data_IF_232999440407
#
_entry.id   IF_232999440407
#
_cell.length_a   1.000
_cell.length_b   1.000
_cell.length_c   1.000
_cell.angle_alpha   90.00
_cell.angle_beta   90.00
_cell.angle_gamma   90.00
#
_symmetry.space_group_name_H-M   'P 1'
#
loop_
_entity.id
_entity.type
_entity.pdbx_description
1 polymer ?
#
# COMPACT_ATOMS: atom_id res chain seq x y z
N UNK A 1 35.52 -7.07 4.84
CA UNK A 1 33.86 -6.45 5.22
C UNK A 1 33.00 -7.11 5.58
N UNK A 2 32.23 -6.99 6.56
CA UNK A 2 31.05 -7.56 6.77
C UNK A 2 30.16 -6.55 5.54
N UNK A 3 28.74 -8.12 4.87
CA UNK A 3 28.34 -7.17 3.80
C UNK A 3 26.75 -6.69 4.93
N UNK A 4 26.92 -5.73 4.46
CA UNK A 4 25.60 -4.87 5.36
C UNK A 4 25.04 -5.13 4.15
N UNK A 5 23.20 -5.20 4.67
CA UNK A 5 21.90 -5.49 3.70
C UNK A 5 21.12 -4.40 4.24
N UNK A 6 20.42 -3.96 3.69
CA UNK A 6 19.61 -2.49 3.88
C UNK A 6 17.87 -2.97 3.24
N UNK A 7 16.96 -2.36 3.62
CA UNK A 7 15.71 -2.99 3.07
C UNK A 7 15.31 -1.49 2.00
N UNK A 8 14.28 -1.94 1.20
CA UNK A 8 14.12 -0.70 0.34
C UNK A 8 13.35 -0.68 0.61
N UNK A 9 12.55 0.69 1.14
CA UNK A 9 11.62 1.68 0.92
C UNK A 9 10.29 1.82 -0.39
N UNK A 10 10.72 1.61 -1.42
CA UNK A 10 10.68 1.60 -2.90
C UNK A 10 8.82 0.96 -2.74
N UNK A 11 8.70 0.04 -2.30
CA UNK A 11 7.35 -0.14 -2.47
C UNK A 11 7.01 -1.27 -0.99
N UNK A 12 6.24 -1.78 -0.97
CA UNK A 12 5.56 -2.96 0.32
C UNK A 12 5.75 -4.17 0.53
N UNK A 13 6.77 -4.42 -1.06
CA UNK A 13 7.74 -5.78 -0.57
C UNK A 13 8.83 -5.34 0.74
N UNK A 14 9.27 -4.14 1.12
CA UNK A 14 10.34 -4.12 1.87
C UNK A 14 11.20 -4.75 1.40
N UNK A 15 12.14 -5.33 0.31
CA UNK A 15 13.22 -6.19 -0.20
C UNK A 15 14.33 -5.61 0.90
N UNK A 16 15.01 -6.77 1.83
CA UNK A 16 16.13 -6.40 2.53
C UNK A 16 17.29 -7.12 2.37
N UNK A 17 17.73 -7.27 0.95
CA UNK A 17 18.80 -7.54 0.78
C UNK A 17 19.42 -6.63 -0.38
N UNK A 18 19.36 -5.48 0.01
CA UNK A 18 19.81 -4.95 -0.84
C UNK A 18 21.36 -4.72 -0.31
N UNK A 19 22.43 -4.07 -1.07
CA UNK A 19 23.78 -4.23 -0.54
C UNK A 19 23.90 -2.45 -1.84
N UNK A 20 24.90 -2.01 -0.54
CA UNK A 20 25.19 -0.49 -1.20
C UNK A 20 26.87 -0.58 -1.11
N UNK A 21 27.34 0.26 -2.20
CA UNK A 21 28.85 -0.09 -2.67
C UNK A 21 29.02 1.32 -2.94
N UNK A 22 30.33 1.84 -2.16
CA UNK A 22 31.17 2.78 -3.25
C UNK A 22 31.86 2.78 -3.51
N UNK A 23 32.11 2.93 -4.86
CA UNK A 23 32.78 2.96 -6.01
C UNK A 23 33.22 4.13 -6.83
N UNK A 24 34.75 4.64 -6.37
CA UNK A 24 35.28 5.69 -7.23
C UNK A 24 34.36 6.91 -7.76
N UNK A 25 33.63 7.65 -6.48
CA UNK A 25 32.86 8.98 -7.02
C UNK A 25 31.41 8.15 -7.20
N UNK A 26 30.75 7.01 -6.68
CA UNK A 26 29.49 6.25 -6.99
C UNK A 26 29.40 5.67 -6.52
N UNK A 27 27.72 5.38 -5.60
CA UNK A 27 26.88 4.35 -5.00
C UNK A 27 26.29 3.63 -5.94
N UNK A 28 27.06 2.38 -6.09
CA UNK A 28 26.69 1.21 -6.32
C UNK A 28 25.23 0.33 -5.53
N UNK A 29 24.00 0.47 -6.26
CA UNK A 29 23.38 -0.02 -5.53
C UNK A 29 22.58 -1.49 -6.10
N UNK A 30 22.89 -2.69 -5.68
CA UNK A 30 22.83 -4.03 -5.96
C UNK A 30 21.47 -4.45 -5.38
N UNK A 31 20.96 -5.68 -6.21
CA UNK A 31 19.62 -6.78 -5.71
C UNK A 31 18.30 -5.49 -5.77
N UNK A 32 18.46 -4.33 -5.87
CA UNK A 32 17.56 -3.52 -5.87
C UNK A 32 16.74 -3.23 -7.76
N UNK A 33 15.35 -3.68 -7.42
CA UNK A 33 15.04 -3.33 -8.64
C UNK A 33 14.89 -1.61 -8.97
N UNK A 34 14.26 -1.09 -10.60
CA UNK A 34 14.73 0.06 -11.02
C UNK A 34 13.87 1.13 -10.19
N UNK A 35 12.53 0.18 -9.53
CA UNK A 35 11.95 1.49 -8.68
C UNK A 35 12.97 1.64 -7.23
N UNK A 36 13.23 0.50 -6.66
CA UNK A 36 14.48 0.63 -5.38
C UNK A 36 15.56 1.50 -5.48
N UNK A 37 16.10 1.66 -6.69
CA UNK A 37 17.29 2.07 -7.09
C UNK A 37 17.14 3.51 -7.35
N UNK A 38 16.02 4.01 -8.20
CA UNK A 38 14.67 5.23 -8.31
C UNK A 38 15.18 5.98 -6.77
N UNK A 39 14.55 5.05 -6.28
CA UNK A 39 14.08 5.95 -4.42
C UNK A 39 15.29 5.70 -3.93
N UNK A 40 16.17 4.87 -3.64
CA UNK A 40 17.49 5.35 -2.96
C UNK A 40 18.60 6.69 -3.47
N UNK A 41 18.54 6.71 -4.62
CA UNK A 41 19.57 7.43 -5.49
C UNK A 41 19.42 8.73 -5.25
N UNK A 42 18.25 9.02 -4.55
CA UNK A 42 17.64 10.70 -3.56
C UNK A 42 16.65 10.81 -4.62
N UNK A 43 15.54 12.07 -4.36
CA UNK A 43 15.13 12.68 -5.41
C UNK A 43 16.03 13.79 -5.97
N UNK A 44 15.65 13.40 -7.88
CA UNK A 44 16.00 15.03 -8.69
C UNK A 44 15.41 16.45 -8.33
N UNK A 45 14.33 15.74 -7.72
CA UNK A 45 14.06 17.45 -7.30
C UNK A 45 13.88 17.54 -5.98
N UNK A 46 14.38 17.84 -4.81
CA UNK A 46 14.24 17.65 -3.28
C UNK A 46 12.95 18.57 -3.45
N UNK A 47 12.43 18.57 -1.96
CA UNK A 47 11.81 19.76 -1.88
C UNK A 47 11.77 20.72 -1.07
N UNK A 48 11.64 21.76 -1.22
CA UNK A 48 12.71 22.75 -0.32
C UNK A 48 11.46 23.70 0.34
N UNK A 49 12.04 24.09 1.38
CA UNK A 49 11.04 24.56 2.81
C UNK A 49 10.98 25.77 2.98
N UNK A 50 9.29 26.27 2.39
CA UNK A 50 8.78 27.28 2.12
C UNK A 50 7.53 27.29 2.78
N UNK A 51 6.93 28.90 3.12
CA UNK A 51 6.19 29.62 3.78
C UNK A 51 5.59 30.39 2.72
N UNK A 52 4.36 30.61 2.30
CA UNK A 52 3.61 31.46 1.23
C UNK A 52 4.46 31.57 0.03
N UNK A 53 4.85 30.17 -0.86
CA UNK A 53 6.18 30.06 -1.68
C UNK A 53 7.40 31.02 -1.73
N UNK A 54 7.92 31.51 -0.62
CA UNK A 54 8.88 31.81 0.22
C UNK A 54 9.88 31.13 0.59
N UNK A 55 11.69 30.90 0.49
CA UNK A 55 11.74 30.07 1.29
C UNK A 55 11.96 30.28 2.97
N UNK A 56 11.89 29.55 3.55
CA UNK A 56 11.64 29.48 4.99
C UNK A 56 12.69 28.66 5.92
N UNK A 57 13.22 28.85 7.17
CA UNK A 57 13.44 27.99 7.80
C UNK A 57 12.59 26.79 8.23
N UNK A 58 13.00 25.53 8.58
CA UNK A 58 12.22 24.97 9.02
C UNK A 58 11.22 24.59 10.76
N UNK A 59 11.69 26.09 11.30
CA UNK A 59 11.14 26.42 12.66
C UNK A 59 10.15 27.22 11.93
N UNK A 60 10.27 28.30 11.37
CA UNK A 60 9.10 29.14 10.47
C UNK A 60 7.99 28.22 9.72
N UNK A 61 8.40 27.15 9.12
CA UNK A 61 7.63 26.24 8.58
C UNK A 61 6.73 25.51 9.56
N UNK A 62 7.46 24.93 10.66
CA UNK A 62 6.54 24.34 11.78
C UNK A 62 5.74 25.17 12.39
N UNK A 63 6.12 26.77 12.35
CA UNK A 63 5.04 27.34 13.17
C UNK A 63 4.25 27.61 12.69
N UNK A 64 3.97 28.09 11.21
CA UNK A 64 3.40 28.13 9.93
C UNK A 64 2.25 27.31 10.03
N UNK A 65 2.38 25.60 10.24
CA UNK A 65 1.69 24.50 10.32
C UNK A 65 0.92 24.24 10.91
N UNK A 66 1.74 24.71 12.53
CA UNK A 66 1.02 24.44 13.89
C UNK A 66 -0.12 25.73 13.85
N UNK A 67 -0.13 27.30 13.19
CA UNK A 67 -0.71 28.00 13.39
C UNK A 67 -2.10 27.96 12.52
N UNK A 68 -1.98 27.26 11.02
CA UNK A 68 -2.95 27.08 10.04
C UNK A 68 -3.86 26.07 10.83
N UNK A 69 -3.15 24.54 11.61
CA UNK A 69 -3.72 23.38 12.13
C UNK A 69 -4.66 23.81 13.49
N UNK A 70 -4.28 24.89 14.10
CA UNK A 70 -4.65 25.14 15.12
C UNK A 70 -5.90 25.84 14.85
N UNK A 71 -6.00 26.61 14.04
CA UNK A 71 -7.14 27.76 13.85
C UNK A 71 -7.98 27.18 12.79
N UNK A 72 -7.40 26.09 12.33
CA UNK A 72 -8.37 24.95 11.31
C UNK A 72 -9.67 24.34 12.36
N UNK A 73 -11.08 24.73 11.63
CA UNK A 73 -11.58 23.39 12.40
C UNK A 73 -12.30 22.28 12.37
N UNK A 74 -11.94 21.94 11.12
CA UNK A 74 -12.13 20.91 10.45
C UNK A 74 -10.77 19.65 9.49
N UNK A 75 -9.60 20.25 9.99
CA UNK A 75 -8.57 19.93 9.49
C UNK A 75 -8.66 18.46 8.37
N UNK A 76 -7.87 18.29 8.00
CA UNK A 76 -7.77 16.97 6.57
C UNK A 76 -6.52 16.70 7.25
N UNK A 77 -5.99 15.35 7.19
CA UNK A 77 -5.09 14.87 7.59
C UNK A 77 -4.62 13.63 6.79
N UNK A 78 -3.85 13.47 5.45
CA UNK A 78 -4.06 12.40 4.50
C UNK A 78 -2.27 11.96 4.34
N UNK A 79 -2.67 11.10 3.80
CA UNK A 79 -1.68 10.26 3.15
C UNK A 79 -0.64 9.01 3.86
N UNK A 80 0.61 9.32 4.70
CA UNK A 80 0.86 8.39 5.34
C UNK A 80 1.52 7.29 4.77
N UNK A 81 0.79 6.74 4.24
CA UNK A 81 1.75 5.18 3.59
C UNK A 81 3.44 4.95 2.82
N UNK A 82 3.87 6.37 2.95
CA UNK A 82 5.38 6.16 3.07
C UNK A 82 5.76 7.43 4.13
N UNK A 83 5.47 6.64 5.03
CA UNK A 83 6.23 7.58 6.63
C UNK A 83 6.31 6.62 7.08
N UNK A 84 7.52 6.46 8.64
CA UNK A 84 7.48 5.46 9.79
C UNK A 84 6.41 5.36 10.36
N UNK A 85 6.51 4.13 11.37
CA UNK A 85 5.42 3.73 12.05
C UNK A 85 5.18 4.64 13.22
N UNK A 86 6.83 5.73 13.60
CA UNK A 86 6.35 6.20 14.80
C UNK A 86 5.80 8.11 13.96
N UNK A 87 5.80 8.17 12.51
CA UNK A 87 5.11 9.14 12.53
C UNK A 87 4.08 8.81 12.24
N UNK A 88 3.54 7.67 11.69
CA UNK A 88 1.78 7.20 11.76
C UNK A 88 1.53 7.51 13.08
N UNK A 89 2.10 7.65 13.88
CA UNK A 89 1.18 7.28 15.54
C UNK A 89 1.45 8.80 15.77
N UNK A 90 2.30 9.68 15.76
CA UNK A 90 2.39 11.38 15.80
C UNK A 90 0.77 11.93 14.86
N UNK A 91 1.03 11.19 13.57
CA UNK A 91 -0.39 11.72 12.52
C UNK A 91 -1.61 11.68 13.47
N UNK A 92 -2.03 10.26 13.65
CA UNK A 92 -2.87 9.84 14.48
C UNK A 92 -3.52 10.60 15.85
N UNK A 93 -2.09 11.16 16.74
CA UNK A 93 -2.01 11.90 17.76
C UNK A 93 -3.02 13.14 17.56
N UNK A 94 -1.78 13.89 16.40
CA UNK A 94 -2.22 14.97 15.70
C UNK A 94 -3.85 15.37 15.29
N UNK A 95 -4.35 14.37 14.33
CA UNK A 95 -5.92 14.39 14.04
C UNK A 95 -6.54 14.16 15.46
N UNK A 96 -6.44 13.59 16.45
CA UNK A 96 -7.32 13.62 17.92
C UNK A 96 -7.20 14.74 18.68
N UNK A 97 -5.95 15.66 18.52
CA UNK A 97 -5.91 17.12 19.30
C UNK A 97 -6.15 17.75 18.72
N UNK A 98 -6.40 18.00 16.67
CA UNK A 98 -6.76 18.92 15.99
C UNK A 98 -8.60 18.57 15.33
N UNK A 99 -9.15 17.26 16.08
CA UNK A 99 -10.18 17.16 15.30
C UNK A 99 -9.94 16.96 14.21
N UNK A 100 -9.11 16.45 13.48
CA UNK A 100 -8.88 16.05 12.25
C UNK A 100 -10.00 15.06 11.76
N UNK A 101 -10.25 15.14 9.97
CA UNK A 101 -10.49 13.72 9.62
C UNK A 101 -9.04 13.27 9.02
N UNK A 102 -8.71 11.89 9.19
CA UNK A 102 -7.77 11.52 8.84
C UNK A 102 -8.05 10.26 8.05
N UNK A 103 -7.06 10.35 6.62
CA UNK A 103 -7.64 9.08 5.72
C UNK A 103 -5.89 8.73 5.22
N UNK A 104 -6.11 7.97 4.54
CA UNK A 104 -4.78 7.17 3.67
C UNK A 104 -5.38 6.71 2.20
N UNK A 105 -4.59 6.18 1.03
CA UNK A 105 -4.76 5.58 -0.07
C UNK A 105 -5.26 4.37 0.09
N UNK A 106 -5.86 3.62 1.13
CA UNK A 106 -6.01 2.78 1.18
C UNK A 106 -8.00 2.33 1.39
N UNK A 107 -8.11 3.85 1.06
CA UNK A 107 -9.59 4.22 1.07
C UNK A 107 -10.20 4.18 -0.34
N UNK A 108 -9.06 3.99 -1.46
CA UNK A 108 -9.43 3.99 -2.55
C UNK A 108 -8.54 2.72 -3.19
N UNK A 109 -7.52 2.05 -2.23
CA UNK A 109 -7.20 0.99 -2.70
C UNK A 109 -7.01 -0.14 -2.07
N UNK A 110 -6.34 -1.27 -1.57
CA UNK A 110 -6.30 -2.52 -1.37
C UNK A 110 -6.81 -2.32 0.42
N UNK A 111 -7.32 -1.24 0.45
CA UNK A 111 -8.30 -0.94 2.35
C UNK A 111 -9.39 -1.93 2.89
N UNK A 112 -10.10 -2.74 1.57
CA UNK A 112 -11.51 -3.55 1.97
C UNK A 112 -10.30 -4.53 2.50
N UNK A 113 -9.64 -5.27 1.80
CA UNK A 113 -8.77 -6.66 2.30
C UNK A 113 -8.26 -6.15 3.49
N UNK A 114 -7.14 -5.79 3.49
CA UNK A 114 -6.22 -4.92 4.67
C UNK A 114 -7.83 -4.82 5.98
N UNK A 115 -8.49 -4.58 5.99
CA UNK A 115 -9.74 -4.35 6.82
C UNK A 115 -10.27 -6.20 7.31
N UNK A 116 -11.07 -6.66 6.02
CA UNK A 116 -10.69 -8.06 6.52
C UNK A 116 -10.03 -8.95 6.71
N UNK A 117 -8.70 -8.64 7.00
CA UNK A 117 -7.69 -9.58 7.37
C UNK A 117 -7.52 -9.23 8.71
N UNK A 118 -7.23 -7.93 9.28
CA UNK A 118 -7.63 -8.10 10.42
C UNK A 118 -8.57 -7.33 11.59
N UNK A 119 -9.69 -8.07 10.25
CA UNK A 119 -11.28 -8.07 11.59
C UNK A 119 -11.36 -10.00 11.13
N UNK A 120 -10.15 -10.56 10.91
CA UNK A 120 -9.80 -12.27 11.11
C UNK A 120 -11.45 -12.98 9.91
N UNK A 121 -11.66 -12.05 8.89
CA UNK A 121 -12.64 -12.52 7.65
C UNK A 121 -11.96 -13.18 6.90
N UNK A 122 -10.59 -13.09 6.34
CA UNK A 122 -9.67 -13.06 5.47
C UNK A 122 -8.39 -13.98 6.20
N UNK A 123 -7.97 -14.97 5.85
CA UNK A 123 -7.07 -15.74 6.33
C UNK A 123 -5.68 -15.57 5.02
N UNK A 124 -4.73 -14.77 6.18
CA UNK A 124 -3.69 -14.44 4.99
C UNK A 124 -2.34 -15.25 5.55
N UNK A 125 -1.48 -14.92 5.38
CA UNK A 125 0.03 -15.80 5.53
C UNK A 125 1.29 -14.69 4.96
N UNK A 126 2.26 -15.37 5.62
CA UNK A 126 3.73 -14.50 5.17
C UNK A 126 4.27 -14.60 4.04
N UNK A 127 4.76 -13.23 3.11
CA UNK A 127 5.44 -13.77 2.38
C UNK A 127 6.80 -14.57 1.85
N UNK A 128 7.63 -15.15 3.10
CA UNK A 128 8.37 -16.36 3.38
C UNK A 128 7.68 -17.79 3.53
N UNK A 129 6.23 -17.64 4.15
CA UNK A 129 5.78 -18.87 3.70
C UNK A 129 5.53 -18.86 2.72
N UNK A 130 4.95 -18.28 1.40
CA UNK A 130 4.66 -18.12 0.16
C UNK A 130 6.17 -18.72 -0.42
N UNK A 131 7.34 -17.64 -0.23
CA UNK A 131 8.29 -18.78 -0.87
C UNK A 131 8.35 -20.17 -0.48
N UNK A 132 8.30 -20.33 1.18
CA UNK A 132 8.79 -21.61 1.48
C UNK A 132 7.73 -22.70 1.06
N UNK A 133 6.86 -22.38 0.72
CA UNK A 133 5.45 -23.16 1.01
C UNK A 133 4.60 -23.21 -0.60
N UNK A 134 4.26 -22.38 -1.02
CA UNK A 134 3.41 -21.90 -2.00
C UNK A 134 3.43 -22.84 -3.07
N UNK A 135 2.73 -23.59 -3.90
CA UNK A 135 2.42 -24.62 -5.12
C UNK A 135 1.55 -23.91 -5.68
N UNK A 136 0.54 -23.33 -5.12
CA UNK A 136 -0.61 -22.16 -6.35
C UNK A 136 -0.63 -21.02 -5.61
N UNK A 137 -0.28 -20.42 -6.78
CA UNK A 137 -0.23 -19.02 -7.12
C UNK A 137 -0.97 -18.16 -7.78
N UNK A 138 -2.25 -17.62 -6.77
CA UNK A 138 -3.46 -17.07 -7.80
C UNK A 138 -2.92 -15.32 -8.25
N UNK A 139 -2.43 -14.49 -9.12
CA UNK A 139 -2.32 -13.25 -9.05
C UNK A 139 -3.79 -12.86 -10.07
N UNK A 140 -4.52 -11.87 -8.80
CA UNK A 140 -6.27 -11.66 -9.07
C UNK A 140 -6.26 -10.29 -9.22
N UNK A 141 -6.30 -9.61 -10.60
CA UNK A 141 -6.58 -8.30 -11.09
C UNK A 141 -5.23 -7.54 -10.56
N UNK A 142 -3.99 -7.84 -10.40
CA UNK A 142 -2.73 -7.30 -10.53
C UNK A 142 -1.76 -7.92 -11.46
N UNK A 143 -0.43 -6.85 -11.40
CA UNK A 143 0.72 -7.44 -12.19
C UNK A 143 1.78 -7.05 -11.24
N UNK A 144 1.99 -7.80 -10.55
CA UNK A 144 3.63 -8.28 -9.86
C UNK A 144 4.55 -7.30 -10.54
N UNK A 145 4.44 -7.61 -11.33
CA UNK A 145 5.77 -7.61 -12.39
C UNK A 145 6.22 -6.02 -13.08
N UNK A 146 4.81 -5.13 -12.94
CA UNK A 146 5.09 -3.82 -12.96
C UNK A 146 5.23 -2.92 -12.08
N UNK A 147 4.33 -3.88 -11.01
CA UNK A 147 4.16 -3.00 -9.30
C UNK A 147 5.15 -3.51 -8.32
N UNK A 148 5.45 -4.58 -8.16
CA UNK A 148 5.84 -4.89 -7.17
C UNK A 148 7.11 -6.22 -8.10
N UNK A 149 7.98 -5.08 -8.52
CA UNK A 149 9.06 -6.11 -9.44
C UNK A 149 9.52 -7.02 -9.23
N UNK A 150 10.31 -7.57 -7.89
CA UNK A 150 10.88 -8.07 -7.14
C UNK A 150 9.75 -9.32 -6.77
N UNK A 151 8.54 -9.14 -6.75
CA UNK A 151 7.74 -9.98 -6.03
C UNK A 151 7.94 -11.54 -5.99
N UNK A 152 8.05 -11.52 -7.82
CA UNK A 152 8.14 -12.76 -8.25
C UNK A 152 9.15 -13.72 -8.12
N UNK A 153 10.84 -12.87 -8.27
CA UNK A 153 12.11 -13.33 -8.18
C UNK A 153 12.04 -13.47 -6.95
N UNK A 154 11.63 -12.84 -5.70
CA UNK A 154 12.12 -13.01 -4.23
C UNK A 154 11.24 -13.74 -2.89
N UNK A 155 10.23 -13.40 -3.91
CA UNK A 155 9.05 -14.21 -2.58
C UNK A 155 7.88 -15.21 -3.42
N UNK A 156 7.74 -15.25 -3.88
CA UNK A 156 6.22 -15.87 -4.95
C UNK A 156 7.04 -17.17 -5.70
N UNK A 157 7.06 -16.65 -7.13
CA UNK A 157 6.90 -17.63 -7.99
C UNK A 157 8.40 -18.52 -8.28
N UNK A 158 9.42 -17.77 -8.74
CA UNK A 158 10.71 -18.43 -9.01
C UNK A 158 11.67 -18.99 -7.81
N UNK A 159 11.53 -18.55 -6.85
CA UNK A 159 12.34 -18.52 -5.76
C UNK A 159 12.31 -19.98 -5.30
N UNK A 160 13.38 -20.65 -5.17
CA UNK A 160 13.44 -22.43 -4.34
C UNK A 160 12.82 -22.00 -2.75
N UNK A 161 11.55 -23.11 -2.59
CA UNK A 161 11.02 -22.57 -0.85
C UNK A 161 11.79 -24.02 -0.04
N UNK A 162 11.46 -24.04 1.11
CA UNK A 162 12.06 -25.10 2.07
C UNK A 162 11.52 -27.03 0.90
N UNK A 163 10.29 -26.30 1.03
CA UNK A 163 8.63 -27.45 0.19
C UNK A 163 8.96 -27.01 -0.99
N UNK A 164 9.28 -26.18 -1.70
CA UNK A 164 9.45 -26.41 -3.39
C UNK A 164 10.94 -26.12 -3.91
N UNK A 165 11.69 -27.17 -3.28
CA UNK A 165 13.16 -27.60 -3.70
C UNK A 165 13.37 -27.58 -5.09
N UNK A 166 12.20 -28.01 -6.23
CA UNK A 166 12.14 -28.67 -7.68
C UNK A 166 12.32 -27.30 -8.29
N UNK A 167 12.02 -26.12 -7.88
CA UNK A 167 11.49 -24.81 -8.48
C UNK A 167 10.32 -24.14 -8.70
N UNK A 168 10.41 -22.92 -9.69
CA UNK A 168 8.60 -23.10 -9.99
C UNK A 168 8.87 -24.32 -11.32
N UNK A 169 9.32 -24.57 -12.29
CA UNK A 169 9.10 -25.52 -13.31
C UNK A 169 8.59 -26.69 -12.73
N UNK A 170 8.60 -27.33 -11.24
CA UNK A 170 7.84 -28.54 -11.20
C UNK A 170 6.78 -28.13 -9.77
N UNK A 171 7.48 -27.64 -8.96
CA UNK A 171 6.83 -27.47 -7.53
C UNK A 171 5.48 -26.19 -7.31
N UNK A 172 5.59 -25.45 -8.52
CA UNK A 172 4.65 -24.22 -8.66
C UNK A 172 3.83 -24.28 -9.95
N UNK A 173 2.60 -23.97 -9.55
CA UNK A 173 1.30 -22.89 -10.74
C UNK A 173 1.40 -21.68 -10.32
N UNK A 174 1.71 -20.86 -11.24
CA UNK A 174 1.49 -19.47 -11.61
C UNK A 174 -0.17 -19.66 -11.85
N UNK A 175 -0.90 -18.88 -11.80
CA UNK A 175 -2.32 -18.57 -12.55
C UNK A 175 -2.41 -17.12 -12.25
N UNK A 176 -3.13 -16.41 -13.59
CA UNK A 176 -3.26 -15.25 -13.75
C UNK A 176 -4.82 -14.53 -13.87
N UNK A 177 -5.44 -14.34 -13.36
CA UNK A 177 -7.20 -13.59 -13.53
C UNK A 177 -6.97 -11.95 -13.84
N UNK A 178 -6.98 -11.27 -14.74
CA UNK A 178 -7.31 -9.75 -15.29
C UNK A 178 -7.77 -9.74 -16.55
N UNK A 179 -7.98 -8.66 -16.56
CA UNK A 179 -8.98 -7.73 -18.25
C UNK A 179 -7.43 -8.23 -18.87
N UNK A 180 -6.49 -7.80 -18.62
CA UNK A 180 -5.66 -8.15 -20.22
C UNK A 180 -4.35 -9.00 -19.48
N UNK A 181 -4.07 -9.30 -20.97
CA UNK A 181 -2.61 -9.98 -20.98
C UNK A 181 -1.24 -9.45 -20.13
N UNK A 182 -0.83 -8.94 -18.92
CA UNK A 182 0.07 -8.42 -18.48
C UNK A 182 1.33 -9.15 -18.63
N UNK A 183 2.53 -8.36 -17.90
CA UNK A 183 3.93 -8.95 -18.20
C UNK A 183 3.76 -10.45 -17.06
N UNK A 184 3.28 -10.25 -16.13
CA UNK A 184 2.70 -11.18 -15.14
C UNK A 184 1.95 -12.51 -15.65
N UNK A 185 0.93 -11.85 -16.49
CA UNK A 185 0.19 -13.00 -17.12
C UNK A 185 0.72 -13.88 -18.02
N UNK A 186 1.68 -12.75 -18.43
CA UNK A 186 2.65 -13.69 -19.91
C UNK A 186 3.32 -15.01 -19.15
N UNK A 187 4.15 -14.43 -17.69
CA UNK A 187 4.79 -15.66 -16.99
C UNK A 187 3.61 -17.19 -16.28
N UNK A 188 2.46 -16.64 -16.54
CA UNK A 188 1.58 -17.83 -16.21
C UNK A 188 1.38 -18.67 -17.23
N UNK A 189 1.54 -18.56 -18.70
CA UNK A 189 1.15 -19.01 -19.67
C UNK A 189 -0.14 -19.77 -19.75
N UNK A 190 -0.33 -20.67 -20.09
CA UNK A 190 -1.57 -21.14 -20.55
C UNK A 190 -2.42 -21.04 -19.07
N UNK A 191 -1.80 -20.50 -18.18
CA UNK A 191 -2.85 -20.53 -16.73
C UNK A 191 -3.36 -19.14 -16.43
N UNK A 192 -3.75 -18.07 -17.49
CA UNK A 192 -4.23 -17.04 -17.76
C UNK A 192 -5.89 -16.85 -18.38
N UNK A 193 -6.50 -16.26 -17.40
CA UNK A 193 -7.37 -16.30 -17.71
C UNK A 193 -8.29 -14.59 -17.83
N UNK A 194 -8.93 -14.57 -19.02
CA UNK A 194 -8.85 -13.18 -18.97
C UNK A 194 -10.48 -13.01 -18.94
N UNK A 195 -10.73 -12.18 -17.65
CA UNK A 195 -12.52 -11.69 -17.77
C UNK A 195 -12.50 -9.88 -17.86
N UNK A 196 -13.81 -10.05 -18.39
CA UNK A 196 -14.03 -8.64 -18.77
C UNK A 196 -14.00 -7.57 -17.38
N UNK A 197 -13.89 -6.22 -17.61
CA UNK A 197 -14.38 -5.57 -16.36
C UNK A 197 -15.78 -5.70 -15.70
N UNK A 198 -15.21 -5.35 -14.02
CA UNK A 198 -16.50 -5.57 -13.23
C UNK A 198 -16.99 -7.27 -13.17
N UNK A 199 -15.97 -8.07 -13.74
CA UNK A 199 -16.79 -9.45 -13.39
C UNK A 199 -16.39 -10.50 -12.74
N UNK A 200 -15.26 -10.00 -11.73
CA UNK A 200 -14.63 -10.21 -11.14
C UNK A 200 -15.77 -10.90 -9.61
N UNK A 201 -16.76 -10.72 -9.29
CA UNK A 201 -17.30 -11.01 -8.17
C UNK A 201 -18.25 -12.25 -8.99
N UNK A 202 -18.82 -12.29 -10.11
CA UNK A 202 -19.44 -13.47 -10.77
C UNK A 202 -18.20 -14.47 -10.90
N UNK A 203 -17.21 -14.41 -11.51
CA UNK A 203 -16.33 -15.12 -11.71
C UNK A 203 -15.86 -16.10 -10.38
N UNK A 204 -15.50 -15.45 -9.40
CA UNK A 204 -15.51 -15.96 -7.96
C UNK A 204 -17.01 -16.63 -7.47
N UNK A 205 -18.19 -16.30 -7.62
CA UNK A 205 -19.02 -17.06 -7.46
C UNK A 205 -19.03 -18.53 -8.12
N UNK A 206 -18.73 -18.12 -9.71
CA UNK A 206 -19.03 -19.14 -10.35
C UNK A 206 -17.57 -20.10 -9.91
N UNK A 207 -16.72 -20.12 -9.72
CA UNK A 207 -15.07 -20.49 -9.09
C UNK A 207 -16.11 -21.46 -7.59
N UNK A 208 -16.56 -20.99 -6.97
CA UNK A 208 -17.28 -21.28 -5.40
C UNK A 208 -18.47 -22.48 -6.04
N UNK A 209 -19.45 -22.59 -7.29
CA UNK A 209 -20.12 -22.89 -7.53
C UNK A 209 -19.33 -24.59 -7.90
N UNK A 210 -18.12 -24.42 -8.86
CA UNK A 210 -17.38 -25.13 -9.53
C UNK A 210 -17.22 -25.95 -8.41
N UNK A 211 -16.23 -25.15 -7.27
CA UNK A 211 -16.30 -26.04 -5.82
C UNK A 211 -16.38 -27.12 -5.18
N UNK A 212 -18.06 -26.29 -5.55
CA UNK A 212 -19.24 -27.55 -4.36
C UNK A 212 -19.75 -28.34 -5.71
N UNK A 213 -18.76 -28.51 -6.91
CA UNK A 213 -19.54 -29.37 -7.83
C UNK A 213 -21.01 -29.26 -8.33
N UNK A 214 -21.09 -27.77 -8.47
CA UNK A 214 -22.00 -27.45 -9.48
C UNK A 214 -21.74 -27.22 -10.95
N UNK A 215 -22.58 -26.91 -11.88
CA UNK A 215 -22.24 -26.13 -13.03
C UNK A 215 -22.23 -25.37 -12.84
N UNK A 216 -20.91 -24.23 -13.15
CA UNK A 216 -20.74 -22.92 -13.03
C UNK A 216 -21.32 -22.58 -14.06
N UNK A 217 -21.63 -21.04 -14.04
CA UNK A 217 -22.71 -19.53 -15.21
C UNK A 217 -21.68 -18.70 -14.61
N UNK A 218 -20.92 -18.24 -16.07
CA UNK A 218 -20.98 -16.45 -16.24
C UNK A 218 -21.73 -16.33 -17.37
N UNK A 219 -21.73 -14.58 -17.34
CA UNK A 219 -22.52 -14.29 -18.38
C UNK A 219 -21.50 -13.52 -19.20
N UNK A 220 -20.56 -14.29 -19.28
CA UNK A 220 -19.11 -13.79 -20.11
C UNK A 220 -18.68 -15.01 -20.99
N UNK A 221 -17.60 -14.51 -21.91
CA UNK A 221 -17.32 -16.08 -22.80
C UNK A 221 -16.15 -17.01 -22.07
N UNK A 222 -16.17 -16.84 -20.95
CA UNK A 222 -15.15 -17.89 -20.44
C UNK A 222 -16.57 -19.55 -20.14
N UNK A 223 -16.34 -20.73 -20.69
CA UNK A 223 -16.88 -21.36 -20.76
C UNK A 223 -16.90 -22.58 -19.47
N UNK A 224 -17.69 -23.27 -18.83
CA UNK A 224 -18.65 -23.58 -17.79
C UNK A 224 -17.11 -24.46 -17.27
N UNK A 225 -16.57 -25.25 -18.42
CA UNK A 225 -15.64 -26.55 -18.36
C UNK A 225 -14.16 -25.72 -18.12
N UNK A 226 -13.66 -24.84 -18.28
CA UNK A 226 -12.43 -23.93 -18.08
C UNK A 226 -12.35 -23.46 -16.66
N UNK A 227 -13.51 -23.16 -15.56
CA UNK A 227 -13.91 -22.36 -14.50
C UNK A 227 -14.16 -24.18 -13.76
N UNK A 228 -13.94 -25.44 -14.33
CA UNK A 228 -14.02 -26.52 -13.45
C UNK A 228 -12.66 -27.06 -13.85
N UNK A 229 -12.22 -26.85 -14.39
CA UNK A 229 -10.73 -27.13 -14.85
C UNK A 229 -9.97 -26.23 -13.70
N UNK A 230 -9.87 -24.54 -13.49
CA UNK A 230 -9.73 -23.93 -12.69
C UNK A 230 -9.61 -24.50 -11.53
N UNK A 231 -11.15 -24.81 -10.84
CA UNK A 231 -11.41 -25.45 -9.77
C UNK A 231 -10.83 -27.08 -9.23
N UNK A 232 -10.58 -27.43 -9.90
CA UNK A 232 -9.75 -28.84 -9.83
C UNK A 232 -8.49 -28.71 -9.71
N UNK A 233 -7.83 -27.39 -10.23
CA UNK A 233 -6.30 -27.04 -9.85
C UNK A 233 -6.33 -26.24 -8.27
N UNK A 234 -6.74 -25.46 -8.04
CA UNK A 234 -6.87 -25.26 -7.11
C UNK A 234 -7.39 -26.07 -5.66
N UNK A 235 -8.21 -26.93 -6.09
CA UNK A 235 -8.36 -28.08 -4.96
C UNK A 235 -7.37 -28.97 -4.68
N UNK A 236 -5.80 -28.70 -5.71
CA UNK A 236 -4.82 -29.94 -5.15
C UNK A 236 -3.69 -28.95 -4.28
N UNK A 237 -4.48 -28.00 -4.03
CA UNK A 237 -3.34 -26.75 -3.53
C UNK A 237 -2.72 -27.62 -1.94
N UNK A 238 -1.24 -27.74 -1.89
CA UNK A 238 -1.37 -28.28 -0.22
C UNK A 238 -1.61 -26.78 0.51
N UNK A 239 -0.52 -25.42 -0.15
CA UNK A 239 -0.82 -24.20 -0.11
C UNK A 239 -0.81 -23.35 -0.93
N UNK A 240 -2.31 -23.07 -0.73
CA UNK A 240 -2.26 -21.63 -1.75
C UNK A 240 -2.19 -20.59 -1.20
N UNK A 241 -2.12 -19.57 -2.19
CA UNK A 241 -2.56 -17.94 -2.19
C UNK A 241 -2.85 -17.26 -3.30
N UNK A 242 -3.52 -16.37 -2.75
CA UNK A 242 -4.64 -14.98 -3.89
C UNK A 242 -3.85 -14.16 -3.79
N UNK A 243 -3.30 -13.38 -4.68
CA UNK A 243 -2.37 -12.01 -4.77
C UNK A 243 -3.62 -11.30 -5.41
N UNK A 244 -4.22 -10.04 -4.18
CA UNK A 244 -5.32 -9.20 -4.81
C UNK A 244 -5.26 -8.43 -4.79
N UNK A 245 -5.02 -7.86 -6.31
CA UNK A 245 -4.68 -6.32 -6.54
C UNK A 245 -6.45 -5.62 -6.85
N UNK A 246 -5.71 -3.76 -7.46
CA UNK A 246 -6.60 -2.81 -7.93
C UNK A 246 -8.14 -3.42 -8.84
N UNK A 247 -7.61 -4.47 -9.31
CA UNK A 247 -8.81 -4.59 -10.20
C UNK A 247 -9.39 -5.56 -9.87
N UNK A 248 -9.34 -6.51 -8.52
CA UNK A 248 -10.50 -6.98 -7.71
C UNK A 248 -11.16 -6.41 -6.70
N UNK A 249 -10.14 -5.15 -6.20
CA UNK A 249 -11.09 -4.28 -5.60
C UNK A 249 -11.57 -2.88 -6.52
N UNK A 250 -11.73 -2.72 -7.27
CA UNK A 250 -12.57 -1.60 -8.34
C UNK A 250 -13.25 -1.96 -9.07
N UNK A 251 -13.32 -3.75 -9.05
CA UNK A 251 -14.41 -4.66 -9.34
C UNK A 251 -15.63 -4.97 -8.87
N UNK A 252 -14.87 -4.61 -7.71
CA UNK A 252 -15.55 -5.51 -6.18
C UNK A 252 -16.04 -4.55 -5.32
N UNK A 253 -17.40 -3.86 -5.00
CA UNK A 253 -17.81 -3.38 -4.31
C UNK A 253 -18.34 -3.63 -2.97
N UNK A 254 -18.10 -4.94 -2.68
CA UNK A 254 -18.17 -6.18 -2.10
C UNK A 254 -17.56 -7.52 -2.11
N UNK A 255 -16.71 -7.62 -0.75
CA UNK A 255 -15.79 -8.38 -0.57
C UNK A 255 -16.54 -9.93 -0.69
N UNK A 256 -17.80 -9.82 -0.43
CA UNK A 256 -18.62 -11.40 0.16
C UNK A 256 -18.01 -12.31 -0.81
N UNK A 257 -18.06 -11.98 -2.34
CA UNK A 257 -17.90 -13.57 -3.43
C UNK A 257 -16.62 -13.50 -2.80
N UNK A 258 -15.84 -12.87 -3.05
CA UNK A 258 -14.05 -13.30 -2.53
C UNK A 258 -13.87 -14.38 -1.44
N UNK A 259 -14.73 -13.80 0.27
CA UNK A 259 -14.50 -14.35 1.80
C UNK A 259 -15.10 -15.73 0.89
N UNK A 260 -16.59 -15.71 0.48
CA UNK A 260 -16.98 -17.17 0.54
C UNK A 260 -16.15 -18.30 -0.62
N UNK A 261 -14.95 -17.58 -1.71
CA UNK A 261 -14.31 -18.30 -2.65
C UNK A 261 -13.30 -19.00 -1.77
N UNK A 262 -12.84 -18.11 -0.57
CA UNK A 262 -11.45 -18.57 0.34
C UNK A 262 -12.40 -19.55 1.26
N UNK A 263 -13.50 -19.05 2.10
CA UNK A 263 -14.52 -20.67 2.86
C UNK A 263 -14.27 -21.71 1.97
N UNK A 264 -15.18 -22.02 0.76
CA UNK A 264 -15.06 -22.79 0.03
C UNK A 264 -13.68 -24.01 -0.31
N UNK A 265 -12.56 -23.03 -0.54
CA UNK A 265 -11.44 -23.71 -0.68
C UNK A 265 -10.94 -23.93 0.41
N UNK A 266 -10.91 -23.55 1.97
CA UNK A 266 -10.42 -23.71 3.11
C UNK A 266 -11.29 -24.91 3.85
N UNK A 267 -12.23 -25.24 2.91
CA UNK A 267 -12.77 -26.63 3.38
C UNK A 267 -12.14 -28.32 2.94
N UNK A 268 -10.79 -27.73 2.21
CA UNK A 268 -10.22 -29.25 1.55
C UNK A 268 -9.32 -28.93 1.85
N UNK A 269 -8.37 -27.40 1.32
CA UNK A 269 -6.98 -27.24 0.96
C UNK A 269 -6.39 -25.93 2.28
N UNK A 270 -5.13 -25.85 2.35
CA UNK A 270 -4.42 -24.26 2.65
C UNK A 270 -4.91 -23.05 1.77
N UNK A 271 -5.88 -22.41 1.83
CA UNK A 271 -5.43 -20.75 1.26
C UNK A 271 -5.71 -19.89 1.68
N UNK A 272 -4.96 -18.93 1.50
CA UNK A 272 -4.60 -17.41 2.04
C UNK A 272 -4.89 -16.38 1.05
N UNK A 273 -5.35 -15.08 1.20
CA UNK A 273 -5.17 -14.18 0.63
C UNK A 273 -4.47 -13.06 0.84
N UNK A 274 -3.37 -11.98 -0.07
CA UNK A 274 -2.60 -10.83 0.37
C UNK A 274 -2.88 -9.99 -0.49
N UNK A 275 -2.91 -8.98 0.01
CA UNK A 275 -3.33 -7.34 -0.76
C UNK A 275 -1.75 -7.36 -1.41
N UNK A 276 -2.24 -6.83 -2.59
CA UNK A 276 -0.81 -6.32 -3.72
C UNK A 276 -0.86 -4.63 -3.02
N UNK A 277 -0.86 -4.45 -1.45
CA UNK A 277 -0.97 -3.23 -1.17
C UNK A 277 0.41 -2.45 -2.14
N UNK A 278 0.13 -1.03 -2.72
CA UNK A 278 1.80 -0.24 -2.68
C UNK A 278 2.78 0.57 -2.52
N UNK A 279 1.87 1.12 -1.28
CA UNK A 279 3.08 2.33 -0.48
C UNK A 279 3.88 1.33 0.52
N UNK A 280 4.74 2.08 1.13
CA UNK A 280 5.86 0.41 1.16
C UNK A 280 5.40 0.20 3.38
N UNK A 281 4.44 1.43 3.31
CA UNK A 281 3.78 1.48 5.13
C UNK A 281 2.72 1.56 4.98
N UNK A 282 1.71 2.21 3.97
CA UNK A 282 0.21 1.93 4.08
C UNK A 282 -0.13 0.73 5.19
N UNK A 283 0.63 -0.35 5.39
CA UNK A 283 -0.18 -1.72 6.47
C UNK A 283 -0.03 -0.78 7.66
N UNK A 284 1.15 -0.61 7.56
CA UNK A 284 1.55 0.36 9.03
C UNK A 284 0.41 1.46 9.53
N UNK A 285 0.05 2.26 8.62
CA UNK A 285 -0.78 3.13 9.06
C UNK A 285 -2.61 2.85 9.34
N UNK A 286 -2.98 1.62 8.46
CA UNK A 286 -3.84 0.90 8.69
C UNK A 286 -4.24 0.11 10.20
N UNK A 287 -3.10 -0.83 10.28
CA UNK A 287 -2.65 -1.38 11.66
C UNK A 287 -3.03 -0.54 12.75
N UNK A 288 -1.95 0.85 13.24
CA UNK A 288 -2.37 1.75 14.00
C UNK A 288 -3.16 2.31 14.21
N UNK A 289 -3.86 2.73 12.80
CA UNK A 289 -5.17 3.46 13.80
C UNK A 289 -6.46 2.35 13.74
N UNK A 290 -6.26 0.89 13.27
CA UNK A 290 -7.84 -0.13 13.74
C UNK A 290 -6.99 -0.09 14.94
N UNK A 291 -5.74 -0.33 15.63
CA UNK A 291 -5.85 -0.73 17.16
C UNK A 291 -6.44 0.69 18.14
N UNK A 292 -6.14 2.05 16.93
CA UNK A 292 -6.78 2.80 18.09
C UNK A 292 -8.01 3.25 17.80
N UNK A 293 -8.69 2.48 17.01
CA UNK A 293 -10.21 3.50 16.76
C UNK A 293 -11.56 2.41 16.71
N UNK A 294 -10.49 1.07 15.69
CA UNK A 294 -11.24 -0.13 15.29
C UNK A 294 -11.50 0.11 13.79
N UNK A 295 -10.85 1.03 13.12
CA UNK A 295 -10.89 1.84 11.82
C UNK A 295 -9.53 1.81 11.06
N UNK A 296 -9.16 0.87 9.43
CA UNK A 296 -8.13 1.18 8.75
C UNK A 296 -7.94 2.84 8.26
N UNK A 297 -8.81 3.44 7.90
CA UNK A 297 -8.83 5.04 7.31
C UNK A 297 -10.27 5.42 7.57
N UNK A 298 -10.18 6.70 6.61
CA UNK A 298 -11.73 7.62 6.91
C UNK A 298 -11.88 7.59 8.18
N UNK A 299 -10.94 8.04 8.96
CA UNK A 299 -11.72 8.60 10.40
C UNK A 299 -12.11 9.60 10.79
N UNK A 300 -13.16 10.41 11.39
CA UNK A 300 -12.74 11.91 11.86
C UNK A 300 -12.82 11.65 13.46
N UNK A 301 -12.24 12.48 14.19
CA UNK A 301 -12.33 12.70 15.64
C UNK A 301 -13.26 14.02 16.00
N UNK A 302 -13.84 13.86 16.40
CA UNK A 302 -14.50 15.14 17.04
C UNK A 302 -15.17 14.95 18.55
N UNK A 303 -13.37 15.60 19.41
CA UNK A 303 -13.73 15.51 21.02
C UNK A 303 -13.03 13.82 20.82
N UNK A 304 -14.28 13.79 21.63
CA UNK A 304 -14.08 11.75 22.28
C UNK A 304 -14.73 11.11 21.67
N UNK A 305 -15.60 11.80 20.45
CA UNK A 305 -16.39 11.22 19.24
C UNK A 305 -15.53 10.60 18.07
N UNK A 306 -15.77 9.51 17.60
CA UNK A 306 -14.90 8.78 16.25
C UNK A 306 -16.53 8.82 15.61
N UNK A 307 -16.21 9.30 13.89
CA UNK A 307 -17.21 9.01 13.47
C UNK A 307 -16.01 8.49 12.23
N UNK A 308 -16.66 7.60 11.50
CA UNK A 308 -15.95 7.05 10.32
C UNK A 308 -17.29 6.26 9.20
N UNK A 309 -16.54 6.92 8.26
CA UNK A 309 -17.24 5.86 6.61
C UNK A 309 -16.56 6.72 5.60
N UNK A 310 -17.94 6.62 4.26
CA UNK A 310 -17.32 6.90 3.34
C UNK A 310 -17.25 8.52 3.36
N UNK A 311 -18.56 9.32 3.66
CA UNK A 311 -18.00 10.63 4.57
C UNK A 311 -17.09 11.46 5.04
N UNK A 312 -15.79 10.74 5.74
CA UNK A 312 -14.96 11.00 5.91
C UNK A 312 -13.90 10.50 5.22
N UNK A 313 -13.61 10.26 4.27
CA UNK A 313 -12.93 10.06 2.89
C UNK A 313 -12.19 11.55 2.18
N UNK A 314 -11.20 11.32 2.03
CA UNK A 314 -10.68 12.46 1.49
C UNK A 314 -11.13 12.62 0.36
N UNK A 315 -11.75 11.29 -0.47
CA UNK A 315 -12.52 12.28 -1.56
C UNK A 315 -13.91 12.73 -1.75
N UNK A 316 -14.57 12.60 -0.54
CA UNK A 316 -16.02 12.94 -0.01
C UNK A 316 -15.09 14.61 0.92
N UNK A 317 -14.51 14.32 1.46
CA UNK A 317 -14.27 15.63 2.85
C UNK A 317 -13.65 17.13 1.82
N UNK A 318 -12.95 16.48 0.53
CA UNK A 318 -12.46 17.31 -0.21
C UNK A 318 -13.62 17.98 -1.25
N UNK A 319 -14.42 16.67 -1.82
CA UNK A 319 -15.57 16.99 -3.07
C UNK A 319 -16.39 18.06 -2.21
N UNK A 320 -17.36 17.96 -0.91
CA UNK A 320 -18.42 18.60 -0.06
C UNK A 320 -17.59 19.58 0.30
N UNK A 321 -16.44 20.17 0.19
CA UNK A 321 -15.62 20.83 0.67
C UNK A 321 -15.30 21.59 2.46
N UNK A 322 -15.66 19.85 2.96
CA UNK A 322 -15.69 20.07 4.52
C UNK A 322 -14.61 20.17 5.14
N UNK A 323 -13.17 20.23 4.69
CA UNK A 323 -12.25 20.68 5.41
C UNK A 323 -11.73 22.01 5.12
N UNK A 324 -10.81 22.18 5.87
CA UNK A 324 -10.89 24.41 5.87
C UNK A 324 -9.26 24.53 6.39
N UNK A 325 -8.35 23.39 6.13
CA UNK A 325 -7.06 22.76 5.61
C UNK A 325 -7.13 21.59 5.12
N UNK A 326 -5.39 20.96 5.53
CA UNK A 326 -4.99 19.99 4.67
C UNK A 326 -3.67 20.04 4.93
N UNK A 327 -2.95 19.06 5.93
CA UNK A 327 -1.93 18.41 6.01
C UNK A 327 -1.56 17.37 5.01
N UNK A 328 -0.69 17.13 4.43
CA UNK A 328 -0.77 16.09 3.23
C UNK A 328 0.86 15.65 3.20
N UNK A 329 1.13 14.17 3.80
CA UNK A 329 2.35 13.89 4.25
C UNK A 329 2.63 12.29 3.35
N UNK A 330 3.99 12.30 2.85
CA UNK A 330 3.99 11.12 2.03
C UNK A 330 3.23 10.90 0.87
N UNK A 331 2.70 12.03 0.41
CA UNK A 331 1.57 11.62 -0.75
C UNK A 331 1.09 12.69 -1.44
N UNK A 332 0.62 12.83 -2.75
CA UNK A 332 0.65 13.45 -3.97
C UNK A 332 -0.89 13.48 -4.64
N UNK A 333 -1.85 13.92 -3.76
CA UNK A 333 -3.50 14.02 -3.77
C UNK A 333 -3.44 14.76 -5.49
N UNK A 334 -2.76 15.37 -5.80
CA UNK A 334 -2.88 15.90 -7.07
C UNK A 334 -2.80 15.31 -8.22
N UNK A 335 -1.80 13.95 -8.21
CA UNK A 335 -1.66 13.12 -8.92
C UNK A 335 -2.68 11.52 -8.86
N UNK A 336 -3.06 11.69 -7.64
CA UNK A 336 -3.48 10.54 -7.28
C UNK A 336 -5.26 10.16 -7.13
N UNK A 337 -5.43 11.37 -6.95
CA UNK A 337 -7.35 12.00 -6.81
C UNK A 337 -7.35 12.41 -8.19
N UNK A 338 -8.89 12.41 -8.29
CA UNK A 338 -9.42 12.94 -9.90
C UNK A 338 -9.06 14.57 -9.76
N UNK A 339 -8.75 15.07 -10.74
CA UNK A 339 -8.94 16.53 -10.71
C UNK A 339 -9.52 17.46 -10.07
N UNK A 340 -10.93 17.52 -10.93
CA UNK A 340 -11.70 18.41 -10.29
C UNK A 340 -12.13 17.98 -8.88
N UNK A 341 -11.48 16.93 -8.06
CA UNK A 341 -11.66 16.68 -6.43
C UNK A 341 -10.24 17.56 -5.62
N UNK A 342 -9.43 17.05 -6.37
CA UNK A 342 -7.93 17.39 -6.12
C UNK A 342 -7.60 18.92 -6.10
N UNK A 343 -8.58 19.54 -7.03
CA UNK A 343 -8.59 21.23 -7.02
C UNK A 343 -9.27 21.77 -6.16
N UNK A 344 -9.78 21.03 -5.15
CA UNK A 344 -10.73 21.81 -3.76
C UNK A 344 -9.51 21.75 -2.93
N UNK A 345 -7.72 21.22 -3.09
CA UNK A 345 -6.99 21.70 -2.12
C UNK A 345 -6.52 23.10 -2.16
N UNK A 346 -6.47 23.30 -3.50
CA UNK A 346 -6.27 25.03 -3.54
C UNK A 346 -6.74 26.05 -3.00
N UNK A 347 -8.45 25.89 -2.80
CA UNK A 347 -9.17 26.63 -1.84
C UNK A 347 -8.67 26.81 -0.13
N UNK A 348 -7.89 25.89 0.46
CA UNK A 348 -7.49 26.04 1.43
C UNK A 348 -6.40 25.96 1.92
N UNK A 349 -5.62 26.26 3.06
CA UNK A 349 -4.33 26.13 3.53
C UNK A 349 -3.81 24.87 3.39
N UNK A 350 -2.90 24.47 3.15
CA UNK A 350 -2.35 22.90 2.47
C UNK A 350 -0.53 23.15 2.88
N UNK A 351 -0.45 22.18 3.68
CA UNK A 351 0.79 21.73 4.58
C UNK A 351 1.74 20.46 3.79
N UNK A 352 2.24 20.75 3.32
CA UNK A 352 3.24 19.41 2.83
C UNK A 352 4.48 19.17 3.24
N UNK A 353 4.38 17.73 3.84
CA UNK A 353 5.80 16.67 4.46
C UNK A 353 5.89 16.00 3.51
N UNK A 354 6.89 16.06 2.75
CA UNK A 354 7.93 15.05 1.49
C UNK A 354 9.00 15.55 1.18
N UNK A 355 10.20 14.29 0.95
CA UNK A 355 11.62 14.41 0.88
C UNK A 355 11.45 14.82 -0.83
N UNK A 356 10.54 15.42 -1.70
CA UNK A 356 10.54 15.60 -3.23
C UNK A 356 9.14 16.87 -3.23
N UNK A 357 9.79 17.16 -4.61
CA UNK A 357 8.67 18.11 -5.14
C UNK A 357 7.67 17.12 -5.43
N UNK A 358 6.24 17.44 -5.16
CA UNK A 358 5.05 16.57 -6.16
C UNK A 358 4.35 17.49 -6.79
N UNK A 359 3.50 16.79 -7.28
CA UNK A 359 2.24 18.26 -7.90
C UNK A 359 1.61 18.70 -6.60
N UNK A 360 1.35 18.23 -5.77
CA UNK A 360 0.67 18.75 -4.37
C UNK A 360 1.54 19.88 -3.75
N UNK A 361 3.00 19.53 -3.39
CA UNK A 361 3.43 20.61 -2.74
C UNK A 361 3.69 21.84 -3.66
N UNK A 362 3.64 21.91 -5.16
CA UNK A 362 3.68 23.09 -6.03
C UNK A 362 2.69 24.15 -5.76
N UNK A 363 0.93 23.86 -4.74
CA UNK A 363 0.17 24.59 -4.46
C UNK A 363 -0.04 24.76 -3.15
N UNK A 364 1.11 24.11 -2.30
CA UNK A 364 0.96 24.28 -0.66
C UNK A 364 1.60 25.37 -0.24
N UNK A 365 1.19 26.12 0.57
CA UNK A 365 1.16 27.23 1.10
C UNK A 365 2.51 26.92 2.07
N UNK A 366 2.81 25.66 2.86
CA UNK A 366 3.95 25.53 3.75
C UNK A 366 4.48 23.84 3.18
N UNK A 367 5.84 23.80 2.91
CA UNK A 367 6.00 22.33 2.80
C UNK A 367 6.97 22.90 3.27
N UNK A 368 7.73 21.27 4.02
CA UNK A 368 8.58 21.21 5.25
C UNK A 368 9.23 19.81 4.28
N UNK A 369 10.55 19.75 3.83
CA UNK A 369 11.28 18.46 3.54
C UNK A 369 11.40 17.74 4.86
N UNK A 370 11.30 16.50 4.17
CA UNK A 370 11.57 15.23 5.36
C UNK A 370 12.51 14.29 4.94
N UNK A 371 13.19 13.79 5.98
CA UNK A 371 14.61 12.67 5.54
C UNK A 371 13.64 11.46 4.91
N UNK A 372 14.06 10.60 3.95
CA UNK A 372 13.33 9.46 3.32
C UNK A 372 13.93 8.42 4.26
N UNK A 373 12.72 8.10 4.97
CA UNK A 373 12.98 6.61 6.24
C UNK A 373 13.20 5.36 5.48
N UNK A 374 14.26 4.79 6.01
CA UNK A 374 14.70 3.75 5.60
C UNK A 374 16.03 4.15 4.39
N UNK A 375 16.53 5.43 4.35
CA UNK A 375 17.35 6.05 3.26
C UNK A 375 18.15 6.90 4.11
N UNK A 376 17.78 7.94 4.57
CA UNK A 376 18.27 9.17 5.15
C UNK A 376 17.89 8.78 6.69
N UNK A 377 16.90 8.47 7.24
CA UNK A 377 16.80 7.92 8.98
C UNK A 377 16.46 6.84 8.76
N UNK A 378 16.50 6.00 10.06
CA UNK A 378 15.93 5.01 10.41
C UNK A 378 14.61 5.46 11.42
N UNK A 379 14.04 3.71 10.87
CA UNK A 379 12.44 3.86 11.79
C UNK A 379 11.58 2.61 11.55
N UNK A 380 10.76 2.30 11.31
CA UNK A 380 9.96 0.80 10.95
C UNK A 380 9.14 1.15 10.07
N UNK A 381 8.61 0.06 9.87
CA UNK A 381 7.42 -0.62 8.79
C UNK A 381 6.60 -1.64 9.17
N UNK A 382 5.63 -1.71 8.27
CA UNK A 382 4.37 -3.12 8.53
C UNK A 382 4.64 -3.49 6.82
N UNK A 383 5.40 -4.51 6.59
CA UNK A 383 5.45 -5.22 5.04
C UNK A 383 3.75 -5.60 4.39
N UNK A 384 4.12 -5.73 3.09
CA UNK A 384 2.46 -5.87 3.14
C UNK A 384 1.61 -7.62 3.20
N UNK A 385 2.71 -8.30 4.01
CA UNK A 385 2.10 -9.53 4.95
C UNK A 385 2.08 -9.34 6.21
N UNK A 386 2.30 -8.00 6.73
CA UNK A 386 1.84 -7.82 7.88
C UNK A 386 2.94 -8.11 8.99
N UNK A 387 4.01 -8.44 8.28
CA UNK A 387 5.22 -8.64 9.13
C UNK A 387 5.98 -7.20 9.34
N UNK A 388 6.10 -6.82 10.60
CA UNK A 388 7.18 -5.44 10.91
C UNK A 388 8.44 -5.56 10.76
N UNK A 389 9.49 -4.29 10.07
CA UNK A 389 10.27 -4.66 9.69
C UNK A 389 11.30 -3.60 10.30
N UNK A 390 12.81 -3.34 11.02
CA UNK A 390 13.37 -1.91 10.71
C UNK A 390 13.94 -1.47 9.85
N UNK A 391 13.92 -0.82 9.79
CA UNK A 391 14.56 0.52 8.66
C UNK A 391 15.85 0.59 9.03
N UNK A 392 17.22 0.55 8.80
CA UNK A 392 18.41 1.17 9.14
C UNK A 392 18.49 2.15 7.73
N UNK A 393 18.99 3.59 8.83
CA UNK A 393 19.66 4.32 7.61
C UNK A 393 20.99 4.16 6.41
N UNK A 394 20.38 4.54 5.72
CA UNK A 394 21.95 4.09 4.51
C UNK A 394 22.48 5.49 4.14
N UNK A 395 22.33 6.84 4.37
CA UNK A 395 22.68 7.44 3.91
C UNK A 395 22.60 8.38 5.55
N UNK A 396 23.79 9.56 5.42
CA UNK A 396 23.59 10.60 6.16
C UNK A 396 22.74 11.52 5.61
N UNK A 397 22.06 12.48 6.67
CA UNK A 397 21.20 13.21 6.01
C UNK A 397 20.93 14.76 6.90
N UNK A 398 20.69 15.45 7.00
CA UNK A 398 20.60 17.39 7.71
C UNK A 398 19.43 17.07 7.75
N UNK A 399 18.07 16.83 7.29
CA UNK A 399 16.81 16.39 7.34
C UNK A 399 16.14 15.61 8.22
N UNK A 400 15.28 16.29 9.18
CA UNK A 400 14.40 15.77 9.94
C UNK A 400 13.30 14.57 9.53
N UNK A 401 13.52 13.52 10.61
CA UNK A 401 12.54 12.34 10.16
C UNK A 401 11.09 13.41 10.64
N UNK A 402 10.57 12.82 9.98
CA UNK A 402 8.51 12.85 9.21
C UNK A 402 8.38 12.75 10.74
N UNK A 403 8.86 11.93 11.28
CA UNK A 403 8.13 11.82 13.46
C UNK A 403 8.23 13.05 13.96
N UNK A 404 9.98 13.54 13.62
CA UNK A 404 10.43 14.60 14.81
C UNK A 404 9.26 16.16 14.41
N UNK A 405 9.26 16.26 12.53
CA UNK A 405 8.42 17.10 12.17
C UNK A 405 7.25 17.30 12.43
N UNK A 406 5.98 16.25 12.94
CA UNK A 406 5.09 16.13 13.43
C UNK A 406 4.86 15.91 14.66
N UNK A 407 6.12 15.80 15.68
CA UNK A 407 6.32 16.09 17.05
C UNK A 407 6.00 17.62 17.50
N UNK A 408 7.28 18.12 16.88
CA UNK A 408 7.44 19.90 16.90
C UNK A 408 5.99 20.48 16.45
N UNK A 409 4.97 20.32 15.26
CA UNK A 409 4.04 20.56 14.84
C UNK A 409 3.07 20.78 15.68
N UNK A 410 2.48 19.38 16.58
CA UNK A 410 2.05 18.71 17.74
C UNK A 410 2.16 20.00 19.12
N UNK A 411 3.78 20.06 19.26
CA UNK A 411 4.19 20.88 20.58
C UNK A 411 3.53 22.42 20.51
N UNK A 412 4.06 22.92 18.87
CA UNK A 412 3.14 24.36 18.53
C UNK A 412 1.78 24.43 18.92
N UNK A 413 0.81 23.58 18.75
CA UNK A 413 -0.24 23.72 19.16
C UNK A 413 -1.02 23.69 20.39
#
# INVERSE_FOLDING_TARGET
MEREYHVCTGCALLCDDIELREEENKTIIDSACRKGVAWIKNCQHPLECTVDAKDATPQDAIEKAAEILKNAKKPLIFGMGNSSLKAQEKAIELAKKTNACIDDTSSFCQGPIVEAILNDKIKSCTLDEVRDKADIIVYWGCDPSNSHPRHLSKFSYFPRGKMRQRGWEEDRTAIAIDVRKSDTAIICEDNFYQIPPKADAEFAMALTEALSGKVPKVTFGIKPKEILELANILKKAEFGVIFAGLGVVYSMHDLSPMENLLEALNKKTDFHLMPMVGQYNMRGFNHLLFDKTGYINRVSFEGENIDHGPQCSVVEVLKEKKADAALIMGSDPLSSLPGSIAANLKEIPTIVIDPCKTFTSQIADVTIPAAVTGVECKGEAIRMDGVEIELKQMKESDKMADADILEKIMEAI
#
